data_IF_292457016969
#
_entry.id   IF_292457016969
#
_cell.length_a   1.000
_cell.length_b   1.000
_cell.length_c   1.000
_cell.angle_alpha   90.00
_cell.angle_beta   90.00
_cell.angle_gamma   90.00
#
_symmetry.space_group_name_H-M   'P 1'
#
loop_
_entity.id
_entity.type
_entity.pdbx_description
1 polymer ?
#
# COMPACT_ATOMS: atom_id res chain seq x y z
N UNK A 1 -29.69 -8.05 -53.99
CA UNK A 1 -28.93 -6.95 -53.12
C UNK A 1 -29.52 -7.22 -51.45
N UNK A 2 -30.02 -7.25 -51.18
CA UNK A 2 -31.08 -7.42 -50.09
C UNK A 2 -30.05 -8.66 -49.54
N UNK A 3 -29.38 -10.02 -49.54
CA UNK A 3 -28.75 -10.92 -49.25
C UNK A 3 -27.49 -10.10 -48.46
N UNK A 4 -26.72 -9.17 -49.38
CA UNK A 4 -25.07 -8.85 -49.80
C UNK A 4 -25.20 -7.77 -48.17
N UNK A 5 -26.26 -7.46 -48.50
CA UNK A 5 -26.65 -6.75 -47.14
C UNK A 5 -26.37 -6.96 -45.43
N UNK A 6 -27.57 -8.19 -45.94
CA UNK A 6 -27.54 -8.87 -44.21
C UNK A 6 -25.69 -9.54 -44.70
N UNK A 7 -25.08 -10.03 -45.15
CA UNK A 7 -23.75 -10.76 -44.82
C UNK A 7 -22.72 -9.68 -43.93
N UNK A 8 -22.71 -8.14 -44.82
CA UNK A 8 -22.36 -7.11 -43.99
C UNK A 8 -22.35 -6.99 -42.52
N UNK A 9 -23.68 -6.93 -42.19
CA UNK A 9 -24.09 -6.83 -40.77
C UNK A 9 -23.83 -7.85 -39.69
N UNK A 10 -23.54 -9.15 -40.35
CA UNK A 10 -22.75 -10.41 -39.49
C UNK A 10 -21.50 -10.11 -39.30
N UNK A 11 -20.65 -9.79 -40.43
CA UNK A 11 -19.31 -9.48 -40.21
C UNK A 11 -19.00 -8.41 -39.08
N UNK A 12 -19.54 -7.21 -39.31
CA UNK A 12 -19.45 -6.03 -38.28
C UNK A 12 -20.02 -6.36 -36.66
N UNK A 13 -20.62 -7.53 -35.85
CA UNK A 13 -21.12 -8.48 -34.83
C UNK A 13 -20.17 -9.25 -34.72
N UNK A 14 -19.23 -9.61 -35.03
CA UNK A 14 -18.47 -10.54 -34.77
C UNK A 14 -16.64 -9.29 -34.34
N UNK A 15 -16.56 -8.78 -34.71
CA UNK A 15 -15.45 -7.57 -34.91
C UNK A 15 -15.66 -7.08 -33.29
N UNK A 16 -16.98 -6.69 -32.72
CA UNK A 16 -16.74 -6.29 -31.47
C UNK A 16 -16.51 -7.35 -30.22
N UNK A 17 -17.10 -8.45 -30.36
CA UNK A 17 -16.26 -9.46 -29.54
C UNK A 17 -15.24 -9.89 -29.43
N UNK A 18 -14.26 -9.59 -30.49
CA UNK A 18 -12.50 -9.89 -30.44
C UNK A 18 -12.09 -8.74 -29.72
N UNK A 19 -12.05 -7.11 -29.82
CA UNK A 19 -12.03 -5.91 -29.28
C UNK A 19 -11.71 -5.77 -27.62
N UNK A 20 -12.84 -6.53 -27.14
CA UNK A 20 -12.95 -6.67 -25.55
C UNK A 20 -12.73 -7.41 -25.05
N UNK A 21 -12.75 -8.57 -25.40
CA UNK A 21 -11.90 -9.54 -25.06
C UNK A 21 -10.27 -9.37 -24.90
N UNK A 22 -9.64 -8.67 -25.81
CA UNK A 22 -7.90 -8.42 -25.97
C UNK A 22 -7.90 -7.33 -25.14
N UNK A 23 -8.82 -6.10 -24.76
CA UNK A 23 -8.77 -5.33 -23.49
C UNK A 23 -8.79 -6.28 -21.95
N UNK A 24 -9.54 -7.17 -21.64
CA UNK A 24 -9.96 -8.02 -20.72
C UNK A 24 -8.66 -8.24 -20.81
N UNK A 25 -7.80 -9.49 -21.53
CA UNK A 25 -7.26 -10.12 -21.14
C UNK A 25 -6.03 -9.14 -20.89
N UNK A 26 -5.74 -8.22 -21.59
CA UNK A 26 -4.58 -7.43 -21.23
C UNK A 26 -4.60 -6.71 -19.83
N UNK A 27 -5.99 -6.22 -19.39
CA UNK A 27 -6.12 -6.04 -17.87
C UNK A 27 -5.48 -7.03 -16.77
N UNK A 28 -5.86 -8.20 -17.13
CA UNK A 28 -5.42 -9.37 -16.36
C UNK A 28 -4.35 -9.79 -15.82
N UNK A 29 -3.72 -9.65 -17.29
CA UNK A 29 -2.45 -9.98 -17.21
C UNK A 29 -1.56 -8.58 -16.62
N UNK A 30 -1.62 -7.57 -16.61
CA UNK A 30 -1.41 -6.63 -16.15
C UNK A 30 -0.96 -6.67 -14.43
N UNK A 31 -2.75 -6.77 -14.46
CA UNK A 31 -2.90 -7.35 -12.94
C UNK A 31 -2.14 -8.24 -12.17
N UNK A 32 -2.42 -9.46 -12.38
CA UNK A 32 -1.04 -10.78 -12.38
C UNK A 32 0.07 -10.35 -12.29
N UNK A 33 0.61 -9.07 -13.12
CA UNK A 33 2.05 -8.55 -13.08
C UNK A 33 2.25 -7.95 -11.85
N UNK A 34 1.52 -6.82 -11.43
CA UNK A 34 1.58 -6.35 -10.38
C UNK A 34 1.39 -6.91 -8.97
N UNK A 35 0.54 -7.85 -9.10
CA UNK A 35 0.57 -8.78 -7.89
C UNK A 35 1.75 -9.95 -7.86
N UNK A 36 2.44 -10.57 -8.76
CA UNK A 36 3.75 -10.71 -9.01
C UNK A 36 4.72 -9.98 -8.18
N UNK A 37 4.70 -8.74 -8.64
CA UNK A 37 5.76 -7.70 -8.68
C UNK A 37 5.38 -7.35 -6.71
N UNK A 38 4.60 -7.31 -6.13
CA UNK A 38 4.24 -7.46 -4.76
C UNK A 38 4.36 -8.16 -4.63
N UNK A 39 4.24 -9.60 -4.70
CA UNK A 39 4.78 -10.82 -3.95
C UNK A 39 6.22 -10.87 -3.51
N UNK A 40 7.11 -10.62 -4.78
CA UNK A 40 8.29 -10.44 -4.80
C UNK A 40 9.25 -9.51 -3.74
N UNK A 41 8.19 -8.27 -3.73
CA UNK A 41 8.76 -7.33 -2.75
C UNK A 41 8.73 -7.74 -1.31
N UNK A 42 7.52 -8.85 -1.33
CA UNK A 42 6.94 -8.91 0.14
C UNK A 42 7.63 -9.83 0.76
N UNK A 43 7.87 -10.81 -0.61
CA UNK A 43 8.81 -12.16 0.26
C UNK A 43 10.23 -11.90 0.67
N UNK A 44 11.08 -10.51 -0.19
CA UNK A 44 12.37 -10.11 -0.01
C UNK A 44 12.33 -9.15 1.33
N UNK A 45 11.22 -9.05 1.72
CA UNK A 45 10.55 -8.10 2.71
C UNK A 45 11.69 -6.67 3.06
N UNK A 46 12.08 -6.50 1.25
CA UNK A 46 12.15 -4.86 0.86
C UNK A 46 11.12 -4.28 -0.26
N UNK A 47 10.85 -3.47 0.74
CA UNK A 47 9.56 -2.48 -0.11
C UNK A 47 9.45 -0.89 0.44
N UNK A 48 9.42 -0.27 -0.30
CA UNK A 48 8.66 1.06 -0.22
C UNK A 48 7.68 1.23 -0.32
N UNK A 49 6.65 2.24 0.48
CA UNK A 49 6.00 2.19 0.30
C UNK A 49 5.36 3.96 0.37
N UNK A 50 4.63 4.16 -1.30
CA UNK A 50 4.47 6.39 -0.79
C UNK A 50 3.38 6.53 -0.39
N UNK A 51 3.00 6.72 0.55
CA UNK A 51 1.56 7.66 1.69
C UNK A 51 1.13 8.85 0.85
N UNK A 52 -0.27 8.92 0.82
CA UNK A 52 -0.68 10.12 0.03
C UNK A 52 -2.05 10.84 0.55
N UNK A 53 -2.29 10.27 1.30
CA UNK A 53 -3.61 10.32 2.50
C UNK A 53 -3.44 9.28 4.04
N UNK A 54 -3.41 10.37 5.22
CA UNK A 54 -3.53 10.40 6.31
C UNK A 54 -5.31 10.34 6.79
N UNK A 55 -5.41 9.33 7.75
CA UNK A 55 -6.34 8.69 8.59
C UNK A 55 -6.10 9.41 10.17
N UNK A 56 -6.77 10.51 10.87
CA UNK A 56 -6.20 10.61 11.93
C UNK A 56 -7.37 10.28 13.07
N UNK A 57 -7.75 9.46 13.79
CA UNK A 57 -8.55 9.18 14.86
C UNK A 57 -10.12 10.07 14.77
N UNK A 58 -9.36 11.00 15.16
CA UNK A 58 -10.17 12.67 15.02
C UNK A 58 -9.83 13.92 14.10
N UNK A 59 -10.73 14.26 13.39
CA UNK A 59 -11.09 15.38 12.63
C UNK A 59 -10.71 14.71 11.12
N UNK A 60 -10.85 15.46 9.97
CA UNK A 60 -11.09 14.92 8.80
C UNK A 60 -9.45 14.44 8.29
N UNK A 61 -9.75 13.36 7.41
CA UNK A 61 -8.41 12.92 6.66
C UNK A 61 -7.94 14.03 5.80
N UNK A 62 -6.67 13.66 5.57
CA UNK A 62 -6.04 14.85 4.75
C UNK A 62 -5.20 14.22 3.20
N UNK A 63 -5.02 14.33 2.64
CA UNK A 63 -4.10 14.27 1.66
C UNK A 63 -2.39 14.28 2.26
N UNK A 64 -1.67 14.22 1.76
CA UNK A 64 -0.16 14.57 2.61
C UNK A 64 0.19 15.22 0.61
N UNK A 65 1.53 15.92 0.92
CA UNK A 65 2.36 15.99 0.04
C UNK A 65 3.25 14.82 -0.47
N UNK A 66 4.62 14.71 -1.67
CA UNK A 66 5.26 13.84 -2.00
C UNK A 66 6.08 13.68 -0.44
N UNK A 67 7.25 12.70 -0.58
CA UNK A 67 8.11 12.26 0.20
C UNK A 67 7.69 11.85 1.58
N UNK A 68 6.80 11.00 2.00
CA UNK A 68 6.25 10.63 3.50
C UNK A 68 6.10 9.39 2.51
N UNK A 69 6.01 8.55 3.84
CA UNK A 69 5.98 6.92 3.53
C UNK A 69 7.45 5.89 3.95
N UNK A 70 7.17 4.70 4.04
CA UNK A 70 7.94 3.99 4.62
C UNK A 70 9.00 3.27 4.00
N UNK A 71 10.41 2.65 4.16
CA UNK A 71 10.94 1.53 3.81
C UNK A 71 11.27 0.53 4.52
N UNK A 72 10.99 -0.86 3.95
CA UNK A 72 11.66 -2.16 5.05
C UNK A 72 12.91 -2.04 3.82
N UNK A 73 13.84 -3.00 4.70
CA UNK A 73 15.38 -3.17 3.87
C UNK A 73 15.27 -4.28 4.73
N UNK A 74 14.76 -5.44 4.85
CA UNK A 74 15.09 -7.04 5.88
C UNK A 74 14.73 -6.62 7.04
N UNK A 75 15.60 -5.87 8.07
CA UNK A 75 14.87 -6.10 9.56
C UNK A 75 15.05 -4.36 9.90
N UNK A 76 15.43 -3.48 9.09
CA UNK A 76 15.49 -2.14 9.21
C UNK A 76 14.78 -1.23 8.90
N UNK A 77 13.52 -0.87 9.58
CA UNK A 77 12.28 0.36 9.18
C UNK A 77 12.91 1.57 8.88
N UNK A 78 12.85 2.42 8.00
CA UNK A 78 12.88 3.24 7.82
C UNK A 78 11.24 4.03 7.68
N UNK A 79 11.35 5.21 8.29
CA UNK A 79 9.73 5.55 8.47
C UNK A 79 9.87 6.89 8.73
N UNK A 80 9.07 7.79 7.72
CA UNK A 80 8.98 8.96 7.22
C UNK A 80 7.41 9.42 7.24
N UNK A 81 7.08 9.44 8.03
CA UNK A 81 5.44 9.66 7.72
C UNK A 81 5.05 11.15 8.88
N UNK A 82 3.81 12.06 8.69
CA UNK A 82 3.80 12.96 9.46
C UNK A 82 3.04 12.21 10.47
N UNK A 83 2.84 13.25 11.12
CA UNK A 83 2.07 12.94 12.86
C UNK A 83 1.43 14.37 13.19
N UNK A 84 0.35 14.31 13.12
CA UNK A 84 -0.61 15.13 13.37
C UNK A 84 -1.56 14.78 14.55
N UNK A 85 -1.43 14.02 15.08
CA UNK A 85 -2.61 12.97 16.07
C UNK A 85 -1.86 13.87 17.82
N UNK A 86 -2.47 13.63 18.67
CA UNK A 86 -2.63 14.02 19.96
C UNK A 86 -1.01 12.52 20.56
N UNK A 87 -0.15 13.55 21.31
CA UNK A 87 0.91 12.82 22.11
C UNK A 87 0.24 12.99 22.99
N UNK A 88 0.68 11.95 24.36
CA UNK A 88 0.52 11.69 25.62
C UNK A 88 1.86 12.40 26.23
N UNK A 89 3.40 11.29 26.46
CA UNK A 89 4.14 11.60 27.26
C UNK A 89 5.15 11.66 25.86
N UNK A 90 5.88 12.80 25.25
CA UNK A 90 6.83 12.94 24.54
C UNK A 90 7.91 14.23 25.22
N UNK A 91 8.90 13.78 24.63
CA UNK A 91 10.27 15.23 25.02
C UNK A 91 9.67 16.26 24.47
N UNK A 92 10.12 17.24 25.24
CA UNK A 92 10.00 18.98 24.52
C UNK A 92 10.74 19.22 23.17
N UNK A 93 9.26 19.49 22.42
CA UNK A 93 9.96 19.54 20.99
C UNK A 93 8.72 18.89 19.69
N UNK A 94 8.21 17.50 20.63
CA UNK A 94 7.47 16.02 20.27
C UNK A 94 8.54 15.42 19.82
N UNK A 95 9.40 15.12 20.14
CA UNK A 95 10.78 14.10 19.33
C UNK A 95 10.66 13.73 18.37
N UNK A 96 11.10 12.47 17.77
CA UNK A 96 10.71 11.79 16.32
C UNK A 96 9.87 11.40 15.71
N UNK A 97 8.38 11.39 16.87
CA UNK A 97 7.34 10.92 16.61
C UNK A 97 7.03 9.91 15.17
N UNK A 98 6.99 9.86 14.23
CA UNK A 98 6.95 8.65 13.06
C UNK A 98 8.19 8.83 11.83
N UNK A 99 9.24 9.98 12.20
CA UNK A 99 10.23 10.21 11.23
C UNK A 99 11.48 9.60 12.02
N UNK A 100 11.89 8.36 12.05
CA UNK A 100 12.81 7.32 12.82
C UNK A 100 13.60 6.72 11.71
N UNK A 101 14.60 6.23 12.07
CA UNK A 101 15.02 4.55 11.37
C UNK A 101 15.22 3.74 12.74
N UNK A 102 14.51 2.34 12.64
CA UNK A 102 15.12 1.75 13.60
C UNK A 102 14.83 -0.05 13.25
N UNK A 103 15.83 -0.60 13.76
CA UNK A 103 15.31 -2.30 14.03
C UNK A 103 14.07 -2.74 13.84
N UNK A 104 13.72 -3.70 13.33
CA UNK A 104 12.24 -4.35 13.66
C UNK A 104 12.93 -5.75 14.86
N UNK A 105 12.42 -5.63 15.70
CA UNK A 105 12.38 -6.39 16.85
C UNK A 105 11.66 -7.93 16.53
N UNK A 106 10.00 -7.65 16.24
CA UNK A 106 9.22 -8.62 15.65
C UNK A 106 8.80 -8.64 14.54
N UNK A 107 8.38 -9.43 13.71
CA UNK A 107 7.86 -9.24 12.56
C UNK A 107 6.61 -10.64 12.22
N UNK A 108 5.56 -10.39 11.84
CA UNK A 108 4.61 -11.56 11.42
C UNK A 108 4.09 -10.35 10.30
N UNK A 109 3.96 -12.09 9.29
CA UNK A 109 3.15 -11.87 7.89
C UNK A 109 2.45 -13.03 7.43
N UNK A 110 1.29 -12.79 7.56
CA UNK A 110 0.11 -13.39 7.21
C UNK A 110 -0.95 -13.43 5.66
N UNK A 111 -1.11 -14.31 4.94
CA UNK A 111 -1.69 -13.93 4.08
C UNK A 111 -3.13 -14.04 4.01
N UNK A 112 -4.17 -13.16 3.93
CA UNK A 112 -5.62 -12.80 4.58
C UNK A 112 -6.12 -13.33 2.88
N UNK A 113 -7.45 -12.81 2.74
CA UNK A 113 -8.62 -13.35 2.20
C UNK A 113 -8.35 -12.24 0.79
N UNK A 114 -9.11 -12.35 -0.44
CA UNK A 114 -8.72 -11.39 -1.21
C UNK A 114 -8.02 -10.32 -2.03
N UNK A 115 -6.77 -11.13 -1.82
CA UNK A 115 -5.57 -10.64 -2.48
C UNK A 115 -4.53 -9.66 -1.19
N UNK A 116 -5.06 -9.77 -0.04
CA UNK A 116 -4.48 -8.89 1.11
C UNK A 116 -3.55 -9.83 1.93
N UNK A 117 -2.26 -9.20 1.65
CA UNK A 117 -1.31 -9.63 2.78
C UNK A 117 -0.82 -8.60 3.50
N UNK A 118 -1.01 -9.30 5.06
CA UNK A 118 -1.12 -7.99 6.45
C UNK A 118 0.98 -8.89 7.04
N UNK A 119 2.02 -7.58 6.93
CA UNK A 119 2.76 -7.32 7.86
C UNK A 119 2.86 -6.96 8.87
N UNK A 120 3.00 -7.17 9.94
CA UNK A 120 3.06 -6.82 11.21
C UNK A 120 4.75 -6.70 11.73
N UNK A 121 4.78 -5.24 11.79
CA UNK A 121 6.02 -4.74 12.74
C UNK A 121 6.42 -4.28 13.91
N UNK A 122 7.06 -5.05 14.66
CA UNK A 122 7.21 -4.27 16.09
C UNK A 122 8.24 -3.73 16.36
N UNK A 123 8.11 -2.05 16.46
CA UNK A 123 9.41 -1.22 16.77
C UNK A 123 9.99 -0.52 17.66
N UNK A 124 10.76 -0.54 18.17
CA UNK A 124 10.97 0.31 19.37
C UNK A 124 12.31 1.43 19.28
N UNK A 125 11.60 3.09 19.61
CA UNK A 125 13.11 3.76 19.30
C UNK A 125 13.13 3.94 20.90
N UNK A 126 14.28 5.32 21.00
CA UNK A 126 14.40 5.86 21.98
C UNK A 126 13.57 6.22 23.05
N UNK A 127 12.40 6.30 22.53
CA UNK A 127 10.75 7.21 22.62
C UNK A 127 10.10 6.77 22.35
N UNK A 128 9.65 5.66 22.26
CA UNK A 128 8.01 4.81 22.34
C UNK A 128 8.43 3.35 21.77
N UNK A 129 7.50 3.20 21.44
CA UNK A 129 7.19 1.19 21.13
C UNK A 129 5.93 1.49 20.28
N UNK A 130 6.27 1.10 18.81
CA UNK A 130 5.45 1.41 17.69
C UNK A 130 4.94 -0.26 17.29
N UNK A 131 3.81 -0.68 16.96
CA UNK A 131 3.21 -1.61 15.70
C UNK A 131 2.75 -0.78 14.45
N UNK A 132 3.04 -1.23 13.50
CA UNK A 132 3.25 -0.93 12.35
C UNK A 132 2.35 -2.34 11.33
N UNK A 133 1.20 -1.48 10.98
CA UNK A 133 0.02 -2.88 10.21
C UNK A 133 0.12 -2.38 8.85
N UNK A 134 1.06 -3.38 8.38
CA UNK A 134 0.82 -2.95 6.89
C UNK A 134 -0.11 -4.11 5.91
N UNK A 135 -0.79 -3.61 5.03
CA UNK A 135 -1.72 -4.16 4.59
C UNK A 135 -1.59 -3.75 3.28
N UNK A 136 -0.88 -5.10 2.26
CA UNK A 136 -0.55 -4.61 0.94
C UNK A 136 -1.82 -5.73 0.20
N UNK A 137 -2.42 -4.95 -0.65
CA UNK A 137 -3.22 -5.45 -1.43
C UNK A 137 -2.36 -6.35 -2.69
N UNK A 138 -2.75 -6.84 -3.77
CA UNK A 138 -2.33 -7.81 -4.88
C UNK A 138 -1.75 -6.52 -5.94
N UNK A 139 -3.06 -5.89 -5.87
CA UNK A 139 -2.75 -4.47 -6.91
C UNK A 139 -2.24 -3.40 -6.42
N UNK A 140 -0.97 -3.37 -5.45
CA UNK A 140 -0.30 -2.82 -4.99
C UNK A 140 -0.35 -1.51 -4.01
N UNK A 141 -1.68 -1.20 -3.60
CA UNK A 141 -2.48 -0.20 -2.21
C UNK A 141 -1.74 -1.33 -1.26
N UNK A 142 -1.26 0.00 -0.26
CA UNK A 142 -0.58 -0.04 1.13
C UNK A 142 -2.18 0.52 2.12
N UNK A 143 -3.02 -0.40 2.80
CA UNK A 143 -2.68 0.53 4.25
C UNK A 143 -1.94 0.64 5.17
N UNK A 144 -1.73 1.65 5.87
CA UNK A 144 -1.10 1.35 7.13
C UNK A 144 -1.21 1.99 8.48
N UNK A 145 -1.40 1.06 8.92
CA UNK A 145 -1.93 1.69 10.83
C UNK A 145 -0.62 1.33 11.56
N UNK A 146 -0.66 2.42 12.13
CA UNK A 146 0.33 2.99 13.16
C UNK A 146 -0.14 2.81 14.70
N UNK A 147 0.15 2.04 15.33
CA UNK A 147 -0.16 2.49 16.63
C UNK A 147 0.81 2.78 17.53
N UNK A 148 0.81 4.23 18.45
CA UNK A 148 2.06 4.25 19.33
C UNK A 148 2.08 3.81 20.54
N UNK A 149 2.70 3.91 21.64
CA UNK A 149 2.22 3.65 23.05
C UNK A 149 2.13 5.06 23.44
N UNK A 150 2.47 5.95 23.28
CA UNK A 150 2.62 7.37 23.91
C UNK A 150 2.10 8.77 22.85
N UNK A 151 1.43 7.92 21.87
CA UNK A 151 0.47 8.78 20.99
C UNK A 151 -0.32 8.63 19.96
N UNK A 152 -1.48 9.10 19.73
CA UNK A 152 -2.62 8.67 19.32
C UNK A 152 -2.14 7.93 17.94
N UNK A 153 -2.98 6.50 17.75
CA UNK A 153 -2.78 5.81 16.12
C UNK A 153 -3.12 6.40 15.54
N UNK A 154 -2.73 6.43 14.62
CA UNK A 154 -2.81 6.96 13.23
C UNK A 154 -2.88 5.91 12.12
N UNK A 155 -3.98 6.30 11.11
CA UNK A 155 -3.84 5.37 9.67
C UNK A 155 -3.59 5.93 8.50
N UNK A 156 -2.56 5.78 7.16
CA UNK A 156 -2.57 5.83 6.06
C UNK A 156 -2.79 4.71 4.69
N UNK A 157 -2.82 5.29 3.88
CA UNK A 157 -3.01 5.00 2.70
C UNK A 157 -2.26 5.39 1.65
N UNK A 158 -1.63 4.53 0.64
CA UNK A 158 -0.37 4.71 -0.07
C UNK A 158 -0.11 3.67 -0.97
N UNK A 159 0.47 3.60 -1.91
CA UNK A 159 0.86 2.35 -2.73
C UNK A 159 2.29 2.12 -2.88
N UNK A 160 2.76 0.68 -2.92
CA UNK A 160 3.82 0.22 -2.82
C UNK A 160 4.69 0.47 -4.17
N UNK A 161 6.00 0.50 -4.45
CA UNK A 161 6.62 1.30 -5.31
C UNK A 161 6.93 -0.16 -6.02
N UNK A 162 6.89 -0.10 -6.86
CA UNK A 162 6.87 -1.98 -8.04
C UNK A 162 8.17 -1.59 -8.96
N UNK A 163 8.19 -0.79 -9.55
CA UNK A 163 9.27 0.06 -10.40
C UNK A 163 10.62 0.67 -9.46
N UNK A 164 11.95 0.27 -9.24
CA UNK A 164 13.00 0.41 -9.13
C UNK A 164 13.92 0.05 -9.96
#
# INVERSE_FOLDING_TARGET
MKKLFLLMIAVAGLAACTVSRQTAEGRAAKAAHVAQRVGEKLDSMRFRVDVNYIYLRRGAARAVDFGYGIRLSGDTLYSRLPYFGRAYHVPYGGGKALDFTAPVGDRQVRRLKNGLTRVELRVTNDEDRYLYVIDVFDNGRVMLDVTAQEREQVQFAGEMVLDE
#
